data_IF_083926133968
#
_entry.id   IF_083926133968
#
_cell.length_a   1.000
_cell.length_b   1.000
_cell.length_c   1.000
_cell.angle_alpha   90.00
_cell.angle_beta   90.00
_cell.angle_gamma   90.00
#
_symmetry.space_group_name_H-M   'P 1'
#
loop_
_entity.id
_entity.type
_entity.pdbx_description
1 polymer ?
#
# COMPACT_ATOMS: atom_id res chain seq x y z
N UNK A 1 -21.76 4.96 41.39
CA UNK A 1 -21.49 3.66 40.24
C UNK A 1 -21.18 4.16 39.18
N UNK A 2 -20.22 4.55 38.44
CA UNK A 2 -20.30 4.26 36.79
C UNK A 2 -20.40 3.66 35.89
N UNK A 3 -21.50 3.40 35.38
CA UNK A 3 -22.28 2.25 34.24
C UNK A 3 -21.03 2.65 33.15
N UNK A 4 -20.23 1.09 33.16
CA UNK A 4 -19.18 1.12 31.89
C UNK A 4 -19.79 1.21 30.78
N UNK A 5 -20.05 2.21 30.09
CA UNK A 5 -20.49 2.07 28.93
C UNK A 5 -20.39 1.30 28.04
N UNK A 6 -21.41 0.66 27.71
CA UNK A 6 -21.65 -0.58 26.91
C UNK A 6 -21.24 -0.59 25.36
N UNK A 7 -19.99 -0.72 25.21
CA UNK A 7 -19.64 -0.26 23.65
C UNK A 7 -20.93 -0.95 22.63
N UNK A 8 -21.02 -0.37 22.14
CA UNK A 8 -22.27 -0.79 21.37
C UNK A 8 -21.72 -1.20 19.63
N UNK A 9 -21.95 -2.92 19.91
CA UNK A 9 -22.03 -3.64 18.86
C UNK A 9 -21.80 -2.76 17.70
N UNK A 10 -20.51 -2.42 16.90
CA UNK A 10 -20.48 -1.61 15.49
C UNK A 10 -21.59 -2.11 14.45
N UNK A 11 -22.15 -1.27 13.61
CA UNK A 11 -23.61 -1.72 13.10
C UNK A 11 -22.75 -2.59 11.55
N UNK A 12 -23.43 -2.88 10.46
CA UNK A 12 -23.09 -4.06 9.78
C UNK A 12 -22.30 -3.23 8.91
N UNK A 13 -22.78 -2.07 8.69
CA UNK A 13 -21.90 -0.95 7.57
C UNK A 13 -20.58 -0.55 8.15
N UNK A 14 -20.58 -0.40 9.18
CA UNK A 14 -19.36 0.33 10.04
C UNK A 14 -18.14 -1.33 9.41
N UNK A 15 -18.66 -2.45 10.05
CA UNK A 15 -18.04 -3.76 10.25
C UNK A 15 -17.65 -3.88 8.66
N UNK A 16 -18.67 -4.17 7.73
CA UNK A 16 -18.11 -3.41 5.83
C UNK A 16 -17.04 -2.41 5.69
N UNK A 17 -17.22 -1.43 6.27
CA UNK A 17 -16.20 -0.27 5.49
C UNK A 17 -14.77 -0.76 6.35
N UNK A 18 -14.86 -1.01 7.52
CA UNK A 18 -13.30 -1.60 8.22
C UNK A 18 -12.77 -3.17 7.91
N UNK A 19 -13.72 -3.92 7.17
CA UNK A 19 -12.92 -5.05 6.41
C UNK A 19 -12.62 -4.50 4.53
N UNK A 20 -13.46 -3.34 4.19
CA UNK A 20 -12.96 -2.89 3.12
C UNK A 20 -11.13 -2.28 3.42
N UNK A 21 -11.08 -1.66 4.51
CA UNK A 21 -10.30 -0.93 4.63
C UNK A 21 -8.71 -1.80 5.14
N UNK A 22 -9.42 -2.66 5.90
CA UNK A 22 -8.71 -3.56 6.35
C UNK A 22 -7.57 -4.44 4.89
N UNK A 23 -8.24 -4.91 4.28
CA UNK A 23 -8.16 -5.95 3.21
C UNK A 23 -6.65 -4.62 2.03
N UNK A 24 -7.24 -3.46 2.60
CA UNK A 24 -6.35 -2.45 1.58
C UNK A 24 -5.34 -2.53 2.47
N UNK A 25 -5.27 -2.50 3.70
CA UNK A 25 -3.93 -2.65 4.70
C UNK A 25 -2.80 -3.82 4.30
N UNK A 26 -3.71 -4.59 4.05
CA UNK A 26 -3.15 -6.15 3.85
C UNK A 26 -2.47 -6.48 2.84
N UNK A 27 -3.14 -5.49 1.49
CA UNK A 27 -2.10 -6.01 0.27
C UNK A 27 -1.04 -5.28 0.54
N UNK A 28 -1.03 -4.89 1.29
CA UNK A 28 0.74 -4.10 1.52
C UNK A 28 1.69 -4.40 2.69
N UNK A 29 1.08 -5.28 3.53
CA UNK A 29 1.71 -6.04 4.50
C UNK A 29 3.45 -6.69 3.80
N UNK A 30 3.92 -7.57 4.74
CA UNK A 30 5.11 -8.52 4.24
C UNK A 30 4.65 -9.89 4.59
N UNK A 31 4.65 -10.38 3.01
CA UNK A 31 4.08 -11.56 3.18
C UNK A 31 3.79 -12.73 4.60
N UNK A 32 4.54 -12.75 5.26
CA UNK A 32 4.24 -13.53 6.83
C UNK A 32 3.39 -12.80 7.54
N UNK A 33 3.17 -11.29 7.52
CA UNK A 33 2.32 -11.31 8.35
C UNK A 33 0.79 -10.46 7.97
N UNK A 34 0.96 -10.54 6.55
CA UNK A 34 -0.51 -10.42 5.73
C UNK A 34 -1.03 -12.02 5.55
N UNK A 35 -0.09 -13.20 5.93
CA UNK A 35 -0.61 -14.60 6.30
C UNK A 35 -1.90 -14.37 7.32
N UNK A 36 -0.86 -13.97 8.41
CA UNK A 36 -1.11 -14.56 9.66
C UNK A 36 -2.62 -13.31 9.73
N UNK A 37 -2.29 -12.40 9.62
CA UNK A 37 -3.55 -10.88 10.08
C UNK A 37 -4.81 -11.50 9.27
N UNK A 38 -4.54 -11.55 7.93
CA UNK A 38 -5.62 -12.00 7.08
C UNK A 38 -6.45 -13.64 7.69
N UNK A 39 -6.22 -13.63 8.67
CA UNK A 39 -7.07 -14.48 9.38
C UNK A 39 -8.59 -14.21 9.85
N UNK A 40 -8.18 -12.87 10.23
CA UNK A 40 -9.26 -11.87 11.06
C UNK A 40 -10.16 -10.73 9.98
N UNK A 41 -10.98 -10.73 10.15
CA UNK A 41 -12.06 -10.50 9.40
C UNK A 41 -11.23 -8.56 9.22
N UNK A 42 -10.85 -8.04 10.46
CA UNK A 42 -10.81 -6.79 10.89
C UNK A 42 -9.62 -6.79 11.68
N UNK A 43 -9.16 -5.40 11.90
CA UNK A 43 -7.75 -4.58 12.75
C UNK A 43 -7.97 -5.45 14.14
N UNK A 44 -9.32 -4.81 14.52
CA UNK A 44 -10.03 -5.09 16.21
C UNK A 44 -9.78 -6.44 16.46
N UNK A 45 -9.76 -7.46 15.89
CA UNK A 45 -10.23 -9.08 16.10
C UNK A 45 -8.63 -9.48 16.41
N UNK A 46 -7.71 -8.72 16.13
CA UNK A 46 -6.07 -9.35 15.93
C UNK A 46 -5.68 -9.25 17.34
N UNK A 47 -5.08 -10.37 18.11
CA UNK A 47 -4.48 -10.27 19.10
C UNK A 47 -3.40 -9.23 19.64
N UNK A 48 -3.53 -8.71 20.73
CA UNK A 48 -2.93 -7.18 21.06
C UNK A 48 -1.65 -7.10 20.63
N UNK A 49 -0.62 -8.42 21.25
CA UNK A 49 0.66 -8.47 20.86
C UNK A 49 0.81 -8.37 19.49
N UNK A 50 -0.06 -9.13 18.56
CA UNK A 50 0.39 -9.20 17.13
C UNK A 50 -0.07 -7.69 16.46
N UNK A 51 -1.61 -7.44 16.86
CA UNK A 51 -1.99 -6.23 16.28
C UNK A 51 -0.88 -4.95 16.03
N UNK A 52 -0.08 -4.50 17.37
CA UNK A 52 1.13 -3.91 17.42
C UNK A 52 1.96 -3.86 16.21
N UNK A 53 2.47 -5.25 15.72
CA UNK A 53 3.48 -5.41 14.74
C UNK A 53 2.70 -5.58 13.53
N UNK A 54 1.46 -5.48 13.36
CA UNK A 54 0.72 -5.26 11.96
C UNK A 54 1.01 -3.37 12.02
N UNK A 55 0.46 -2.97 13.17
CA UNK A 55 0.50 -1.61 13.18
C UNK A 55 1.69 -0.81 12.48
N UNK A 56 3.32 -1.49 12.79
CA UNK A 56 4.34 -0.90 13.42
C UNK A 56 4.59 -1.36 11.73
N UNK A 57 4.23 -2.37 11.13
CA UNK A 57 4.55 -2.87 9.26
C UNK A 57 3.54 -1.95 8.72
N UNK A 58 2.69 -1.58 9.06
CA UNK A 58 1.64 -0.43 8.01
C UNK A 58 2.44 0.94 7.92
N UNK A 59 2.80 1.20 9.37
CA UNK A 59 3.41 2.76 9.77
C UNK A 59 4.32 2.50 9.26
N UNK A 60 5.64 1.99 8.94
CA UNK A 60 7.39 2.03 8.37
C UNK A 60 6.83 1.67 7.23
N UNK A 61 5.49 1.20 6.07
CA UNK A 61 5.74 1.38 5.10
C UNK A 61 5.17 2.90 4.23
N UNK A 62 4.47 3.80 5.16
CA UNK A 62 3.83 5.15 4.66
C UNK A 62 4.83 6.15 5.33
N UNK A 63 5.82 6.01 6.39
CA UNK A 63 6.41 6.46 7.02
C UNK A 63 7.89 6.05 6.94
N UNK A 64 8.60 5.63 5.74
CA UNK A 64 10.32 5.05 5.75
C UNK A 64 11.16 5.56 6.88
N UNK A 65 11.19 4.15 7.95
CA UNK A 65 12.22 5.00 8.76
C UNK A 65 12.01 5.89 9.76
N UNK A 66 10.84 6.06 9.78
CA UNK A 66 10.46 7.04 10.75
C UNK A 66 10.46 6.34 12.35
N UNK A 67 9.86 5.33 12.24
CA UNK A 67 10.16 4.91 14.29
C UNK A 67 11.50 4.56 14.71
N UNK A 68 12.12 4.34 13.10
CA UNK A 68 13.75 3.77 14.19
C UNK A 68 14.95 5.00 14.21
N UNK A 69 14.12 6.50 13.90
CA UNK A 69 15.08 7.75 14.14
C UNK A 69 14.14 8.60 15.73
N UNK A 70 12.92 8.06 15.79
CA UNK A 70 12.06 8.28 17.25
C UNK A 70 12.56 8.17 18.31
N UNK A 71 12.62 9.05 19.66
CA UNK A 71 12.97 8.30 20.91
C UNK A 71 11.37 7.53 21.16
N UNK A 72 11.33 6.17 22.24
CA UNK A 72 10.70 5.19 22.50
C UNK A 72 9.08 6.05 22.95
N UNK A 73 8.78 7.21 23.63
CA UNK A 73 7.51 8.04 24.02
C UNK A 73 6.62 8.76 22.61
N UNK A 74 8.02 8.69 21.64
CA UNK A 74 7.15 9.44 20.01
C UNK A 74 6.23 8.36 19.39
N UNK A 75 7.59 7.01 19.49
CA UNK A 75 7.02 5.90 18.63
C UNK A 75 5.72 5.32 19.32
N UNK A 76 5.60 5.15 20.67
CA UNK A 76 4.44 5.04 21.65
C UNK A 76 3.55 5.84 21.43
N UNK A 77 3.27 7.46 20.91
CA UNK A 77 2.61 8.39 20.06
C UNK A 77 1.89 7.66 19.19
N UNK A 78 3.00 7.25 18.05
CA UNK A 78 2.74 6.96 16.84
C UNK A 78 2.04 5.72 16.42
N UNK A 79 2.01 4.86 17.43
CA UNK A 79 1.28 3.79 17.39
C UNK A 79 0.15 3.67 18.07
N UNK A 80 -0.35 4.41 18.80
CA UNK A 80 -1.57 5.39 19.11
C UNK A 80 -2.48 4.88 18.48
N UNK A 81 -2.04 5.55 17.15
CA UNK A 81 -3.10 5.92 15.76
C UNK A 81 -3.93 4.77 16.20
N UNK A 82 -5.16 4.99 15.11
CA UNK A 82 -6.38 4.34 14.57
C UNK A 82 -5.07 4.10 13.43
N UNK A 83 -5.43 2.25 12.93
CA UNK A 83 -4.79 2.43 11.95
C UNK A 83 -5.39 2.44 10.43
N UNK A 84 -6.95 2.57 10.53
CA UNK A 84 -7.54 3.02 9.42
C UNK A 84 -7.40 4.59 9.09
N UNK A 85 -6.92 5.41 9.96
CA UNK A 85 -6.89 6.93 9.84
C UNK A 85 -5.31 7.55 9.74
N UNK A 86 -4.69 6.63 10.23
CA UNK A 86 -3.27 6.93 10.36
C UNK A 86 -2.90 7.85 11.86
N UNK A 87 -1.54 8.43 11.74
CA UNK A 87 -1.52 9.72 12.72
C UNK A 87 -2.02 11.07 13.16
N UNK A 88 -2.33 11.16 13.98
CA UNK A 88 -3.34 12.86 14.39
C UNK A 88 -2.17 13.65 14.04
N UNK A 89 -2.57 15.07 13.66
CA UNK A 89 -1.92 16.20 13.33
C UNK A 89 -1.11 16.46 14.95
N UNK A 90 -1.59 16.29 15.56
CA UNK A 90 -1.30 16.50 16.81
C UNK A 90 0.50 15.83 17.07
N UNK A 91 0.34 14.47 16.78
CA UNK A 91 1.27 13.59 17.12
C UNK A 91 2.37 13.61 15.72
N UNK A 92 2.18 14.33 14.91
CA UNK A 92 2.61 14.79 13.82
C UNK A 92 3.49 15.91 13.87
N UNK A 93 2.99 17.05 14.47
CA UNK A 93 3.53 17.79 14.70
C UNK A 93 4.63 17.67 15.86
N UNK A 94 4.61 17.28 16.64
CA UNK A 94 5.61 16.72 18.02
C UNK A 94 6.34 16.14 17.37
N UNK A 95 6.70 14.80 16.05
CA UNK A 95 7.62 14.17 15.40
C UNK A 95 8.17 14.97 14.27
N UNK A 96 7.82 16.72 13.49
CA UNK A 96 8.61 17.68 13.22
C UNK A 96 8.76 18.14 14.48
N UNK A 97 9.13 18.78 15.33
CA UNK A 97 9.20 19.60 16.43
C UNK A 97 10.63 18.82 16.59
N UNK A 98 10.56 17.26 16.74
CA UNK A 98 11.79 16.64 17.48
C UNK A 98 12.45 16.14 16.14
N UNK A 99 11.93 16.09 15.14
CA UNK A 99 13.14 16.12 13.79
C UNK A 99 14.09 17.66 13.59
N UNK A 100 13.20 18.75 13.95
CA UNK A 100 14.03 20.17 13.60
C UNK A 100 14.87 20.36 14.72
N UNK A 101 14.49 19.83 15.28
CA UNK A 101 15.63 19.86 16.23
C UNK A 101 17.18 18.54 16.28
N UNK A 102 16.95 18.07 15.55
CA UNK A 102 18.02 17.15 15.51
C UNK A 102 19.14 17.30 13.63
N UNK A 103 18.42 19.07 13.27
CA UNK A 103 19.44 19.27 12.19
C UNK A 103 19.84 18.32 11.24
N UNK A 104 19.47 18.73 10.01
CA UNK A 104 19.30 18.32 8.69
C UNK A 104 19.35 17.58 7.49
N UNK A 105 19.49 16.35 7.95
CA UNK A 105 19.44 14.97 6.92
C UNK A 105 18.50 13.72 7.09
N UNK A 106 17.07 14.19 8.05
CA UNK A 106 16.01 12.88 7.97
C UNK A 106 14.90 13.20 6.79
N UNK A 107 14.26 14.63 6.81
CA UNK A 107 13.53 14.13 5.47
C UNK A 107 13.74 13.81 4.15
N UNK A 108 15.38 13.94 3.67
CA UNK A 108 15.67 13.82 2.22
C UNK A 108 15.48 12.54 2.75
N UNK A 109 15.71 11.31 3.12
CA UNK A 109 15.88 10.08 3.40
C UNK A 109 14.44 9.33 3.58
N UNK A 110 13.30 10.11 4.60
CA UNK A 110 12.14 9.43 4.54
C UNK A 110 10.83 9.98 3.66
N UNK A 111 11.44 11.20 2.67
CA UNK A 111 10.34 12.00 1.84
C UNK A 111 10.14 11.04 0.47
N UNK A 112 11.02 10.19 -0.10
CA UNK A 112 10.84 9.47 -1.70
C UNK A 112 9.98 8.63 -1.41
N UNK A 113 8.94 8.91 -1.80
CA UNK A 113 7.77 7.77 -2.19
C UNK A 113 8.07 7.10 -3.12
N UNK A 114 8.64 5.72 -2.52
CA UNK A 114 7.99 4.56 -3.53
C UNK A 114 6.79 5.11 -4.09
N UNK A 115 6.37 5.55 -5.40
CA UNK A 115 5.42 5.23 -6.15
C UNK A 115 5.58 3.78 -6.58
N UNK A 116 5.09 2.81 -5.71
CA UNK A 116 4.75 1.25 -6.17
C UNK A 116 3.68 1.35 -7.16
N UNK A 117 3.87 1.61 -8.60
CA UNK A 117 3.15 1.30 -9.72
C UNK A 117 2.29 -0.23 -9.54
N UNK A 118 1.36 -0.11 -9.03
CA UNK A 118 0.49 -1.62 -9.43
C UNK A 118 1.05 -2.23 -10.14
N UNK A 119 1.45 -3.60 -10.54
CA UNK A 119 1.67 -4.12 -11.78
C UNK A 119 0.87 -4.14 -12.29
N UNK A 120 1.24 -3.50 -13.47
CA UNK A 120 0.06 -3.09 -14.87
C UNK A 120 -0.46 -4.62 -15.56
N UNK A 121 -1.35 -4.08 -15.87
CA UNK A 121 -2.16 -5.13 -16.29
C UNK A 121 -1.63 -5.49 -17.85
N UNK A 122 -1.15 -6.74 -17.87
CA UNK A 122 0.28 -7.23 -19.15
C UNK A 122 -1.08 -6.76 -20.28
N UNK A 123 -1.22 -6.23 -20.86
CA UNK A 123 -1.59 -5.55 -22.73
C UNK A 123 -0.58 -6.44 -23.40
N UNK A 124 -0.83 -7.35 -24.03
CA UNK A 124 -0.62 -7.92 -25.34
C UNK A 124 -0.52 -7.33 -26.18
N UNK A 125 0.59 -6.77 -26.61
CA UNK A 125 1.46 -6.05 -27.77
C UNK A 125 2.66 -6.70 -27.78
N UNK A 126 2.81 -7.80 -29.04
CA UNK A 126 3.86 -8.46 -29.78
C UNK A 126 3.65 -7.85 -31.20
N UNK A 127 4.73 -7.36 -31.41
CA UNK A 127 4.39 -6.46 -32.91
C UNK A 127 4.54 -7.26 -34.16
N UNK A 128 4.10 -6.25 -35.52
CA UNK A 128 4.57 -6.59 -36.38
C UNK A 128 6.10 -6.06 -37.01
N UNK A 129 7.05 -7.22 -37.23
CA UNK A 129 8.01 -6.61 -37.88
C UNK A 129 8.22 -6.78 -39.14
N UNK A 130 8.37 -5.86 -39.99
CA UNK A 130 8.37 -5.37 -41.29
C UNK A 130 9.87 -6.17 -41.79
N UNK A 131 9.68 -7.07 -43.06
CA UNK A 131 11.04 -6.97 -43.74
C UNK A 131 10.88 -5.75 -44.83
N UNK A 132 11.98 -5.84 -45.30
CA UNK A 132 12.68 -4.46 -46.26
C UNK A 132 12.33 -5.15 -47.51
N UNK A 133 12.38 -3.61 -48.68
CA UNK A 133 12.02 -3.57 -49.92
C UNK A 133 12.73 -4.50 -51.03
N UNK A 134 11.69 -5.38 -52.25
CA UNK A 134 12.48 -5.37 -53.08
C UNK A 134 11.42 -4.82 -54.79
N UNK A 135 11.64 -4.11 -55.08
CA UNK A 135 11.25 -3.38 -56.46
C UNK A 135 9.92 -3.85 -57.26
N UNK A 136 9.09 -2.96 -57.93
CA UNK A 136 8.24 -3.20 -58.91
C UNK A 136 8.15 -3.27 -60.50
N UNK A 137 7.92 -4.02 -61.34
CA UNK A 137 7.54 -3.84 -62.46
C UNK A 137 6.98 -5.01 -63.09
N UNK A 138 6.15 -5.46 -64.51
CA UNK A 138 4.54 -5.42 -64.36
C UNK A 138 3.86 -6.56 -65.69
N UNK A 139 2.69 -6.44 -65.29
CA UNK A 139 1.85 -7.44 -66.19
C UNK A 139 2.39 -8.01 -67.70
N UNK A 140 1.41 -8.94 -67.43
CA UNK A 140 1.09 -9.88 -68.80
C UNK A 140 0.33 -10.90 -68.65
N UNK A 141 -0.95 -10.95 -68.36
CA UNK A 141 -2.21 -11.66 -69.26
C UNK A 141 -1.86 -12.98 -70.00
N UNK A 142 -3.71 -13.22 -70.32
CA UNK A 142 -3.86 -14.50 -71.26
C UNK A 142 -3.54 -15.56 -70.39
N UNK A 143 -4.68 -16.54 -70.05
CA UNK A 143 -6.17 -16.73 -71.10
C UNK A 143 -5.49 -18.55 -71.37
N UNK A 144 -6.63 -18.94 -70.81
CA UNK A 144 -7.03 -20.58 -71.63
C UNK A 144 -6.06 -21.76 -71.90
N UNK A 145 -6.97 -22.66 -71.66
CA UNK A 145 -7.38 -24.56 -72.08
C UNK A 145 -6.92 -25.19 -71.31
N UNK A 146 -7.25 -26.47 -70.84
CA UNK A 146 -7.81 -27.88 -71.59
C UNK A 146 -6.55 -28.81 -71.72
N UNK A 147 -6.53 -29.24 -70.95
CA UNK A 147 -6.43 -31.09 -71.63
C UNK A 147 -7.17 -31.93 -70.32
#
# INVERSE_FOLDING_TARGET
MTSRGQAVPPTRDVVLRRMDKYNRILMYLPENIRKEAGQYAIFELLPSDFANEVKAAHFNRIYVNLLKSLPQELVEKCLACDIYEGISFETMAEVIDYSDDLQDDFFDTVRKPVVVRSPAKTEAAQGASKPNAVKPVPAEVDEQCAA
#
